data_IF_411747042782
#
_entry.id   IF_411747042782
#
_cell.length_a   1.000
_cell.length_b   1.000
_cell.length_c   1.000
_cell.angle_alpha   90.00
_cell.angle_beta   90.00
_cell.angle_gamma   90.00
#
_symmetry.space_group_name_H-M   'P 1'
#
loop_
_entity.id
_entity.type
_entity.pdbx_description
1 polymer ?
#
# COMPACT_ATOMS: atom_id res chain seq x y z
N UNK A 1 15.33 -9.92 12.40
CA UNK A 1 15.50 -10.60 11.90
C UNK A 1 14.24 -10.65 10.55
N UNK A 2 13.25 -10.77 10.61
CA UNK A 2 11.84 -10.88 9.76
C UNK A 2 11.88 -9.74 8.61
N UNK A 3 11.85 -8.64 9.67
CA UNK A 3 11.10 -7.94 9.10
C UNK A 3 12.52 -6.91 8.22
N UNK A 4 13.77 -7.04 8.11
CA UNK A 4 15.05 -6.67 7.17
C UNK A 4 14.97 -7.89 5.93
N UNK A 5 14.49 -9.00 6.47
CA UNK A 5 14.03 -10.13 5.23
C UNK A 5 12.86 -9.37 4.00
N UNK A 6 12.04 -8.81 4.82
CA UNK A 6 10.85 -8.02 4.01
C UNK A 6 11.42 -6.83 2.91
N UNK A 7 12.36 -6.27 3.92
CA UNK A 7 12.74 -5.07 3.26
C UNK A 7 13.70 -5.49 2.56
N UNK A 8 14.28 -6.54 2.12
CA UNK A 8 15.19 -6.95 1.25
C UNK A 8 14.46 -7.73 0.03
N UNK A 9 13.06 -7.63 0.54
CA UNK A 9 12.29 -8.45 -0.37
C UNK A 9 11.81 -7.31 -1.44
N UNK A 10 11.37 -5.96 -0.44
CA UNK A 10 11.01 -5.11 -1.21
C UNK A 10 11.66 -4.32 -2.30
N UNK A 11 12.68 -3.70 -1.62
CA UNK A 11 14.11 -3.38 -1.96
C UNK A 11 15.45 -4.15 -2.09
N UNK A 12 16.11 -5.27 -3.15
CA UNK A 12 16.61 -6.32 -2.82
C UNK A 12 17.87 -5.23 -3.08
N UNK A 13 18.27 -4.50 -4.16
CA UNK A 13 19.46 -3.84 -4.31
C UNK A 13 19.52 -2.60 -3.52
N UNK A 14 20.19 -1.92 -2.94
CA UNK A 14 20.55 -0.93 -2.27
C UNK A 14 20.69 0.49 -3.41
N UNK A 15 19.87 1.13 -3.60
CA UNK A 15 19.96 2.09 -4.81
C UNK A 15 18.60 3.31 -4.34
N UNK A 16 19.44 4.36 -4.27
CA UNK A 16 18.73 6.29 -3.80
C UNK A 16 17.73 6.63 -4.92
N UNK A 17 18.01 6.02 -6.37
CA UNK A 17 17.45 6.43 -7.02
C UNK A 17 15.71 5.77 -7.01
N UNK A 18 15.65 4.57 -6.40
CA UNK A 18 14.36 3.82 -6.20
C UNK A 18 13.62 4.48 -4.84
N UNK A 19 12.47 4.81 -5.50
CA UNK A 19 11.62 5.31 -4.43
C UNK A 19 10.68 4.48 -4.10
N UNK A 20 10.33 4.47 -2.41
CA UNK A 20 8.90 3.68 -1.74
C UNK A 20 8.27 4.78 -1.43
N UNK A 21 7.32 4.64 -2.24
CA UNK A 21 6.02 5.53 -1.13
C UNK A 21 5.19 4.58 0.05
N UNK A 22 5.56 5.18 1.41
CA UNK A 22 4.88 4.88 2.30
C UNK A 22 3.25 5.73 2.89
N UNK A 23 2.10 5.17 2.90
CA UNK A 23 1.28 5.85 3.44
C UNK A 23 1.47 6.84 4.62
N UNK A 24 1.08 7.88 5.06
CA UNK A 24 1.34 8.24 6.11
C UNK A 24 -0.32 7.49 7.28
N UNK A 25 0.37 6.76 7.89
CA UNK A 25 -0.18 5.66 8.64
C UNK A 25 -0.35 6.29 10.68
N UNK A 26 -0.77 7.36 10.09
CA UNK A 26 -1.86 7.94 11.43
C UNK A 26 -2.95 8.06 11.32
N UNK A 27 -3.90 6.92 10.91
CA UNK A 27 -5.25 6.30 11.20
C UNK A 27 -5.10 4.69 11.45
N UNK A 28 -4.29 4.12 11.83
CA UNK A 28 -4.56 2.79 12.48
C UNK A 28 -4.92 2.67 13.56
N UNK A 29 -6.13 1.99 13.88
CA UNK A 29 -6.81 1.21 14.29
C UNK A 29 -6.51 -0.22 13.82
N UNK A 30 -5.67 -0.72 14.64
CA UNK A 30 -4.83 -2.19 14.36
C UNK A 30 -5.93 -3.47 13.83
N UNK A 31 -5.60 -4.24 12.69
CA UNK A 31 -6.71 -5.53 12.44
C UNK A 31 -7.14 -6.05 13.28
N UNK A 32 -8.29 -5.48 13.50
CA UNK A 32 -9.12 -6.58 15.16
C UNK A 32 -8.64 -8.23 14.99
N UNK A 33 -7.96 -8.39 15.88
CA UNK A 33 -7.67 -9.66 16.03
C UNK A 33 -6.27 -9.83 15.52
N UNK A 34 -5.01 -8.69 15.34
CA UNK A 34 -3.50 -8.79 14.73
C UNK A 34 -3.03 -7.93 15.83
N UNK A 35 -1.57 -8.26 16.19
CA UNK A 35 -0.76 -7.20 16.28
C UNK A 35 -0.43 -6.34 15.69
N UNK A 36 -0.06 -4.89 16.18
CA UNK A 36 0.14 -4.18 15.57
C UNK A 36 1.40 -4.65 14.35
N UNK A 37 1.49 -3.78 13.68
CA UNK A 37 2.69 -4.05 12.57
C UNK A 37 3.31 -3.44 12.45
N UNK A 38 5.23 -3.93 12.85
CA UNK A 38 6.18 -2.94 12.83
C UNK A 38 6.91 -1.80 12.30
N UNK A 39 5.61 -1.01 11.85
CA UNK A 39 5.94 -0.02 10.70
C UNK A 39 7.04 0.70 11.10
N UNK A 40 7.51 0.98 12.11
CA UNK A 40 8.89 2.18 12.71
C UNK A 40 9.70 1.59 12.03
N UNK A 41 10.25 -0.04 12.44
CA UNK A 41 11.30 -0.66 11.89
C UNK A 41 11.71 -0.68 10.75
N UNK A 42 9.98 -1.24 9.65
CA UNK A 42 10.03 -1.79 7.98
C UNK A 42 10.52 -0.17 7.48
N UNK A 43 9.92 0.78 8.09
CA UNK A 43 10.38 2.22 7.40
C UNK A 43 11.87 2.62 7.63
N UNK A 44 12.64 2.44 8.82
CA UNK A 44 13.97 2.30 8.96
C UNK A 44 14.46 1.35 8.14
N UNK A 45 14.38 0.48 7.51
CA UNK A 45 15.31 -0.89 6.87
C UNK A 45 14.77 -0.35 5.64
N UNK A 46 14.06 0.09 5.06
CA UNK A 46 13.42 0.46 3.95
C UNK A 46 14.35 1.80 3.17
N UNK A 47 14.12 3.07 4.52
CA UNK A 47 14.86 4.18 4.16
C UNK A 47 16.28 4.21 4.25
N UNK A 48 17.71 2.67 4.79
CA UNK A 48 18.49 2.42 4.79
C UNK A 48 19.03 1.90 2.91
N UNK A 49 18.03 1.24 2.44
CA UNK A 49 17.72 0.49 0.89
C UNK A 49 17.22 1.53 0.18
N UNK A 50 16.71 2.44 -0.56
CA UNK A 50 15.73 3.37 -0.89
C UNK A 50 15.71 4.50 -0.56
N UNK A 51 15.17 5.58 -1.22
CA UNK A 51 14.73 6.61 -0.94
C UNK A 51 12.90 6.51 -0.46
N UNK A 52 12.75 7.03 0.42
CA UNK A 52 11.78 7.10 1.26
C UNK A 52 10.52 8.12 1.35
N UNK A 53 9.62 8.17 0.88
CA UNK A 53 8.41 9.35 0.47
C UNK A 53 7.43 9.16 1.79
N UNK A 54 6.83 9.78 2.30
CA UNK A 54 5.46 9.29 3.19
C UNK A 54 4.53 10.37 2.17
N UNK A 55 3.50 9.52 1.57
CA UNK A 55 2.27 9.86 1.21
C UNK A 55 1.01 9.92 1.89
N UNK A 56 -0.04 11.07 1.42
CA UNK A 56 -0.93 10.93 2.20
C UNK A 56 -1.93 9.88 1.74
N UNK A 57 -2.29 9.05 2.25
CA UNK A 57 -3.37 7.69 2.28
C UNK A 57 -4.87 7.64 1.23
N UNK A 58 -5.13 9.19 0.76
CA UNK A 58 -5.89 9.80 0.68
C UNK A 58 -7.06 8.68 -0.60
N UNK A 59 -7.88 8.48 0.13
CA UNK A 59 -9.09 7.48 -0.03
C UNK A 59 -8.86 5.87 -1.03
N UNK A 60 -7.32 5.74 -1.13
CA UNK A 60 -6.75 4.60 -1.73
C UNK A 60 -7.48 3.81 -1.67
N UNK A 61 -8.41 2.93 -0.31
CA UNK A 61 -8.49 1.99 -0.26
C UNK A 61 -10.08 2.23 -1.27
N UNK A 62 -10.58 3.31 -1.59
CA UNK A 62 -11.76 3.75 -1.72
C UNK A 62 -11.99 3.92 -3.12
N UNK A 63 -10.81 4.62 -4.02
CA UNK A 63 -10.72 4.93 -5.47
C UNK A 63 -10.23 4.24 -6.60
N UNK A 64 -10.65 4.27 -7.85
CA UNK A 64 -10.65 3.21 -8.23
C UNK A 64 -8.60 3.63 -9.58
N UNK A 65 -7.63 3.30 -9.20
CA UNK A 65 -6.89 3.73 -9.88
C UNK A 65 -6.80 4.29 -10.78
N UNK A 66 -7.17 3.88 -12.05
CA UNK A 66 -7.11 4.00 -13.43
C UNK A 66 -8.46 5.25 -13.67
N UNK A 67 -8.96 5.76 -12.97
CA UNK A 67 -10.18 6.63 -13.26
C UNK A 67 -10.77 7.48 -11.40
N UNK A 68 -10.18 7.20 -10.66
CA UNK A 68 -10.68 7.76 -9.47
C UNK A 68 -11.94 7.92 -8.80
N UNK A 69 -12.77 7.02 -9.11
CA UNK A 69 -13.99 7.06 -9.13
C UNK A 69 -13.96 6.03 -7.72
N UNK A 70 -15.24 6.22 -7.27
CA UNK A 70 -15.77 5.48 -6.06
C UNK A 70 -15.96 4.32 -6.46
N UNK A 71 -15.05 2.74 -5.81
CA UNK A 71 -15.37 1.59 -6.42
C UNK A 71 -16.67 1.21 -5.30
N UNK A 72 -16.92 0.12 -5.54
CA UNK A 72 -17.90 -1.05 -4.76
C UNK A 72 -17.53 -1.42 -3.46
N UNK A 73 -17.93 -1.85 -2.40
CA UNK A 73 -17.38 -2.63 -1.60
C UNK A 73 -16.79 -3.79 -2.08
N UNK A 74 -15.56 -4.67 -1.29
CA UNK A 74 -14.97 -5.44 -1.64
C UNK A 74 -16.01 -6.95 -1.76
N UNK A 75 -15.93 -7.73 -2.06
CA UNK A 75 -15.92 -9.17 -1.98
C UNK A 75 -14.67 -10.07 -2.25
N UNK A 76 -14.05 -10.71 -1.04
CA UNK A 76 -13.03 -11.37 -1.23
C UNK A 76 -12.03 -11.08 -1.99
N UNK A 77 -11.22 -10.06 -1.16
CA UNK A 77 -10.22 -8.95 -1.61
C UNK A 77 -10.41 -8.78 -3.01
N UNK A 78 -11.70 -8.89 -3.87
CA UNK A 78 -11.58 -8.03 -5.18
C UNK A 78 -12.65 -6.64 -5.18
N UNK A 79 -12.38 -5.40 -5.14
CA UNK A 79 -12.82 -4.56 -5.35
C UNK A 79 -13.15 -4.25 -7.07
N UNK A 80 -14.46 -3.68 -7.41
CA UNK A 80 -15.51 -3.48 -8.47
C UNK A 80 -14.90 -1.69 -8.86
N UNK A 81 -14.78 -1.52 -10.01
CA UNK A 81 -14.97 0.01 -10.25
C UNK A 81 -16.49 0.36 -10.63
N UNK A 82 -16.74 1.01 -10.52
CA UNK A 82 -18.52 1.78 -10.85
C UNK A 82 -18.87 2.69 -12.06
N UNK A 83 -17.48 2.93 -12.33
CA UNK A 83 -17.48 3.43 -13.91
C UNK A 83 -17.58 2.74 -14.98
N UNK A 84 -18.67 2.74 -15.48
CA UNK A 84 -18.79 1.47 -17.12
C UNK A 84 -17.64 1.89 -17.92
N UNK A 85 -17.21 3.08 -18.14
CA UNK A 85 -16.20 3.20 -19.04
C UNK A 85 -15.02 2.64 -18.64
N UNK A 86 -14.18 3.07 -17.23
CA UNK A 86 -13.40 2.39 -16.87
C UNK A 86 -13.14 0.64 -17.31
N UNK A 87 -12.15 0.39 -17.78
CA UNK A 87 -12.15 -0.64 -18.60
C UNK A 87 -11.32 -1.73 -17.66
N UNK A 88 -11.22 -1.60 -16.61
CA UNK A 88 -10.62 -2.51 -14.88
C UNK A 88 -11.93 -1.98 -14.48
N UNK A 89 -12.55 -3.50 -14.65
CA UNK A 89 -14.22 -3.75 -13.73
C UNK A 89 -13.97 -4.42 -12.63
N UNK A 90 -12.60 -5.30 -12.40
CA UNK A 90 -12.31 -5.66 -11.30
C UNK A 90 -10.45 -5.35 -10.82
N UNK A 91 -10.48 -5.12 -9.65
CA UNK A 91 -8.97 -4.84 -9.18
C UNK A 91 -8.67 -5.85 -7.64
N UNK A 92 -7.81 -6.42 -7.45
CA UNK A 92 -7.29 -6.73 -6.77
C UNK A 92 -6.73 -5.87 -5.51
N UNK A 93 -7.66 -6.06 -4.19
CA UNK A 93 -7.76 -4.96 -3.30
C UNK A 93 -6.66 -4.08 -3.05
N UNK A 94 -5.20 -4.65 -2.94
CA UNK A 94 -3.76 -4.38 -2.54
C UNK A 94 -3.07 -3.76 -3.85
N UNK A 95 -3.59 -4.24 -5.05
CA UNK A 95 -3.12 -3.60 -6.12
C UNK A 95 -3.65 -2.31 -6.48
N UNK A 96 -4.60 -2.03 -6.60
CA UNK A 96 -5.63 -0.62 -6.65
C UNK A 96 -5.34 0.28 -5.50
#
# INVERSE_FOLDING_TARGET
>A
QAVCKLAKRIVPTIDRDVCVCLGNWNQHKGVSGYMNAPIKRLTAELSRRATLISVDEFRTSRLCLDCFTPMAKPSRNVRVCKNILCGARCWERDVN
#
